data_IF_710296348490
#
_entry.id   IF_710296348490
#
_cell.length_a   1.000
_cell.length_b   1.000
_cell.length_c   1.000
_cell.angle_alpha   90.00
_cell.angle_beta   90.00
_cell.angle_gamma   90.00
#
_symmetry.space_group_name_H-M   'P 1'
#
loop_
_entity.id
_entity.type
_entity.pdbx_description
1 polymer ?
#
# COMPACT_ATOMS: atom_id res chain seq x y z
N UNK A 1 3.57 -8.56 -25.56
CA UNK A 1 3.54 -6.95 -25.33
C UNK A 1 3.87 -6.74 -23.32
N UNK A 2 5.26 -6.52 -23.16
CA UNK A 2 6.03 -6.36 -22.12
C UNK A 2 6.25 -4.91 -21.57
N UNK A 3 5.05 -5.02 -20.46
CA UNK A 3 5.18 -3.31 -19.75
C UNK A 3 6.34 -3.52 -18.92
N UNK A 4 7.55 -2.91 -19.73
CA UNK A 4 8.79 -2.22 -18.53
C UNK A 4 7.77 -1.90 -17.37
N UNK A 5 8.32 -2.43 -16.14
CA UNK A 5 8.38 -2.25 -14.61
C UNK A 5 8.81 -0.65 -14.76
N UNK A 6 8.35 0.20 -14.24
CA UNK A 6 9.52 1.97 -14.69
C UNK A 6 8.92 2.46 -13.28
N UNK A 7 10.04 3.34 -12.69
CA UNK A 7 9.91 3.82 -11.30
C UNK A 7 8.52 4.92 -10.97
N UNK A 8 8.06 5.31 -12.22
CA UNK A 8 6.73 5.75 -12.27
C UNK A 8 5.67 4.92 -11.92
N UNK A 9 5.60 3.65 -12.09
CA UNK A 9 4.70 2.40 -11.95
C UNK A 9 4.50 2.10 -10.42
N UNK A 10 5.79 2.17 -10.17
CA UNK A 10 6.41 1.43 -8.63
C UNK A 10 6.15 2.98 -7.20
N UNK A 11 6.29 4.15 -7.97
CA UNK A 11 5.05 5.19 -7.44
C UNK A 11 3.84 5.16 -7.13
N UNK A 12 2.91 5.06 -8.19
CA UNK A 12 1.71 4.63 -8.41
C UNK A 12 1.62 3.61 -7.76
N UNK A 13 1.77 2.62 -7.57
CA UNK A 13 1.82 1.70 -6.97
C UNK A 13 1.87 1.56 -5.29
N UNK A 14 2.97 2.24 -4.87
CA UNK A 14 2.98 3.05 -3.25
C UNK A 14 1.93 3.36 -2.85
N UNK A 15 1.96 4.52 -3.61
CA UNK A 15 0.39 5.47 -3.73
C UNK A 15 -0.53 4.86 -3.55
N UNK A 16 -1.05 3.79 -4.33
CA UNK A 16 -2.22 2.97 -4.46
C UNK A 16 -2.39 2.30 -3.02
N UNK A 17 -1.31 1.63 -2.46
CA UNK A 17 -1.47 0.71 -0.99
C UNK A 17 -1.57 1.72 -0.22
N UNK A 18 -0.71 2.94 0.09
CA UNK A 18 -0.79 3.76 1.35
C UNK A 18 -2.62 4.16 1.19
N UNK A 19 -2.98 4.69 0.20
CA UNK A 19 -4.58 5.12 0.07
C UNK A 19 -5.57 4.25 0.67
N UNK A 20 -4.91 2.40 0.20
CA UNK A 20 -6.03 1.48 0.50
C UNK A 20 -5.69 1.37 1.89
N UNK A 21 -4.73 0.89 3.02
CA UNK A 21 -4.21 1.31 3.96
C UNK A 21 -4.91 2.24 4.60
N UNK A 22 -4.58 3.41 4.64
CA UNK A 22 -5.74 4.72 4.77
C UNK A 22 -7.37 4.37 5.28
N UNK A 23 -7.90 4.04 3.56
CA UNK A 23 -8.99 3.29 3.68
C UNK A 23 -9.27 2.55 5.05
N UNK A 24 -8.99 1.35 4.93
CA UNK A 24 -9.02 0.26 5.63
C UNK A 24 -8.90 0.44 7.48
N UNK A 25 -8.25 1.37 7.66
CA UNK A 25 -8.31 2.05 8.68
C UNK A 25 -9.23 2.61 9.44
N UNK A 26 -9.27 3.62 8.37
CA UNK A 26 -10.77 4.32 8.54
C UNK A 26 -11.91 4.02 8.80
N UNK A 27 -12.20 2.89 8.20
CA UNK A 27 -13.36 1.91 7.57
C UNK A 27 -14.03 1.48 9.30
N UNK A 28 -15.53 1.88 9.20
CA UNK A 28 -15.79 1.62 10.33
C UNK A 28 -16.19 0.07 10.21
N UNK A 29 -16.20 -0.81 11.25
CA UNK A 29 -16.08 -1.86 11.32
C UNK A 29 -16.79 -2.51 12.50
N UNK A 30 -18.24 -2.96 13.25
CA UNK A 30 -18.82 -3.50 14.59
C UNK A 30 -17.74 -4.54 14.82
N UNK A 31 -17.89 -5.10 13.77
CA UNK A 31 -17.15 -6.88 14.56
C UNK A 31 -16.10 -6.91 14.40
N UNK A 32 -15.72 -6.72 15.93
CA UNK A 32 -13.58 -6.95 16.24
C UNK A 32 -12.98 -7.67 15.61
N UNK A 33 -13.35 -9.55 14.92
CA UNK A 33 -12.69 -9.78 14.07
C UNK A 33 -12.26 -9.27 13.03
N UNK A 34 -13.29 -9.06 12.20
CA UNK A 34 -13.30 -8.10 10.90
C UNK A 34 -12.62 -6.94 11.09
N UNK A 35 -12.76 -6.02 12.30
CA UNK A 35 -11.63 -4.99 12.53
C UNK A 35 -10.57 -5.24 12.06
N UNK A 36 -9.84 -6.43 13.55
CA UNK A 36 -8.56 -6.74 13.38
C UNK A 36 -8.47 -7.63 12.07
N UNK A 37 -9.13 -8.16 11.22
CA UNK A 37 -8.49 -8.42 9.36
C UNK A 37 -8.68 -7.37 8.78
N UNK A 38 -9.15 -6.35 8.74
CA UNK A 38 -8.79 -4.93 7.89
C UNK A 38 -7.66 -4.08 8.62
N UNK A 39 -7.61 -3.89 9.70
CA UNK A 39 -6.08 -3.73 10.36
C UNK A 39 -4.70 -4.52 9.95
N UNK A 40 -5.08 -5.63 10.17
CA UNK A 40 -4.04 -6.64 9.43
C UNK A 40 -3.48 -6.27 7.87
N UNK A 41 -4.85 -5.88 6.92
CA UNK A 41 -4.69 -5.70 5.84
C UNK A 41 -3.91 -4.53 5.18
N UNK A 42 -4.23 -3.57 6.32
CA UNK A 42 -3.85 -2.10 6.34
C UNK A 42 -2.15 -2.21 6.72
N UNK A 43 -2.02 -2.89 7.50
CA UNK A 43 -0.51 -3.13 7.94
C UNK A 43 0.31 -3.58 6.68
N UNK A 44 -0.20 -5.20 5.61
CA UNK A 44 0.19 -5.73 5.00
C UNK A 44 0.41 -4.55 3.68
N UNK A 45 -0.35 -3.99 3.66
CA UNK A 45 -0.42 -2.55 2.29
C UNK A 45 0.80 -1.76 2.59
N UNK A 46 1.07 -1.41 3.64
CA UNK A 46 2.21 -0.64 4.21
C UNK A 46 3.25 -1.30 4.12
N UNK A 47 3.45 -2.78 4.60
CA UNK A 47 4.65 -2.99 4.39
C UNK A 47 5.04 -3.15 3.22
N UNK A 48 4.06 -3.93 2.26
CA UNK A 48 4.23 -4.05 0.89
C UNK A 48 4.77 -2.30 -0.09
N UNK A 49 4.34 -1.35 0.28
CA UNK A 49 4.59 -0.03 -0.36
C UNK A 49 6.02 0.16 0.20
N UNK A 50 6.19 -0.52 1.43
CA UNK A 50 7.94 0.44 1.65
C UNK A 50 8.51 -0.96 0.96
N UNK A 51 8.13 -1.85 0.73
CA UNK A 51 8.70 -2.93 0.14
C UNK A 51 9.61 -2.23 -1.80
N UNK A 52 8.09 -1.40 -2.00
CA UNK A 52 8.45 -1.42 -3.31
C UNK A 52 8.92 0.20 -3.65
N UNK A 53 8.89 0.86 -2.24
CA UNK A 53 9.70 1.80 -2.35
C UNK A 53 11.18 1.81 -2.51
N UNK A 54 11.56 0.69 -1.79
CA UNK A 54 12.94 0.48 -2.14
C UNK A 54 13.43 -0.15 -3.30
N UNK A 55 12.54 -0.52 -4.24
CA UNK A 55 12.88 -0.50 -5.78
C UNK A 55 12.71 0.00 -6.59
N UNK A 56 12.35 1.27 -6.31
CA UNK A 56 12.39 2.91 -7.19
C UNK A 56 13.47 3.58 -5.75
N UNK A 57 14.42 3.94 -5.86
CA UNK A 57 15.62 4.88 -5.22
C UNK A 57 15.33 6.11 -6.40
N UNK A 58 15.22 6.85 -5.43
CA UNK A 58 15.55 8.71 -6.54
C UNK A 58 13.99 9.09 -6.53
N UNK A 59 13.36 8.83 -5.12
CA UNK A 59 12.18 10.08 -4.73
C UNK A 59 12.07 10.79 -4.28
N UNK A 60 13.61 11.29 -3.88
CA UNK A 60 13.78 12.84 -2.83
C UNK A 60 14.82 13.65 -3.92
N UNK A 61 14.20 14.81 -4.72
CA UNK A 61 15.07 15.98 -4.97
C UNK A 61 13.89 16.71 -4.37
#
# INVERSE_FOLDING_TARGET
MNSKITPKKIRRAVAHLLSRAEWLRRRREPDPACRAALLAAAAECERLAADLSELAPGGAK
#
